data_IF_360605562789
#
_entry.id   IF_360605562789
#
_cell.length_a   1.000
_cell.length_b   1.000
_cell.length_c   1.000
_cell.angle_alpha   90.00
_cell.angle_beta   90.00
_cell.angle_gamma   90.00
#
_symmetry.space_group_name_H-M   'P 1'
#
loop_
_entity.id
_entity.type
_entity.pdbx_description
1 polymer ?
#
# COMPACT_ATOMS: atom_id res chain seq x y z
N UNK A 1 24.64 31.94 -15.11
CA UNK A 1 25.59 32.64 -14.86
C UNK A 1 26.91 32.17 -14.75
N UNK A 2 28.12 31.66 -14.99
CA UNK A 2 28.96 32.49 -16.05
C UNK A 2 29.92 32.84 -14.83
N UNK A 3 31.20 31.64 -14.68
CA UNK A 3 32.42 32.74 -14.89
C UNK A 3 33.34 31.40 -14.92
N UNK A 4 34.04 31.01 -16.05
CA UNK A 4 35.14 31.20 -16.25
C UNK A 4 36.47 31.24 -15.31
N UNK A 5 37.18 30.22 -15.39
CA UNK A 5 37.93 30.04 -16.56
C UNK A 5 39.22 29.11 -15.92
N UNK A 6 40.04 27.60 -16.27
CA UNK A 6 41.48 28.25 -17.67
C UNK A 6 42.05 26.99 -17.92
N UNK A 7 41.87 26.14 -19.08
CA UNK A 7 42.97 25.44 -19.34
C UNK A 7 43.78 25.72 -19.92
N UNK A 8 45.02 25.08 -19.85
CA UNK A 8 46.27 24.68 -20.95
C UNK A 8 47.43 25.41 -20.41
N UNK A 9 48.52 24.43 -21.05
CA UNK A 9 50.23 24.84 -21.16
C UNK A 9 50.98 24.19 -20.34
N UNK A 10 51.96 23.21 -20.48
CA UNK A 10 52.62 22.89 -21.95
C UNK A 10 53.30 21.85 -21.75
N UNK A 11 53.62 21.57 -23.21
CA UNK A 11 54.65 20.00 -22.86
C UNK A 11 56.29 20.82 -23.02
N UNK A 12 57.26 19.74 -23.20
CA UNK A 12 58.15 20.33 -23.95
C UNK A 12 59.97 19.77 -23.49
N UNK A 13 60.60 18.25 -22.84
CA UNK A 13 61.34 17.84 -23.88
C UNK A 13 62.96 18.61 -23.34
N UNK A 14 63.73 17.60 -23.01
CA UNK A 14 65.86 17.68 -23.64
C UNK A 14 66.07 16.90 -22.87
N UNK A 15 66.66 15.87 -22.53
CA UNK A 15 67.88 15.34 -22.85
C UNK A 15 69.17 15.96 -23.25
N UNK A 16 70.44 15.51 -22.51
CA UNK A 16 71.29 14.34 -22.34
C UNK A 16 72.07 13.99 -21.46
N UNK A 17 72.00 12.77 -20.52
CA UNK A 17 73.51 12.15 -20.96
C UNK A 17 74.97 12.18 -20.17
N UNK A 18 75.24 11.73 -19.39
CA UNK A 18 76.69 10.68 -19.34
C UNK A 18 77.19 9.87 -18.02
N UNK A 19 76.81 8.72 -17.71
CA UNK A 19 78.21 7.68 -16.67
C UNK A 19 78.84 7.78 -16.02
N UNK A 20 78.83 7.40 -14.62
CA UNK A 20 79.29 6.00 -14.50
C UNK A 20 78.94 4.51 -13.44
N UNK A 21 78.71 3.98 -14.19
CA UNK A 21 78.40 2.77 -12.82
C UNK A 21 80.04 2.14 -12.43
N UNK A 22 80.55 1.45 -11.67
CA UNK A 22 79.71 0.47 -10.97
C UNK A 22 79.83 0.02 -9.13
N UNK A 23 78.52 -0.86 -8.96
CA UNK A 23 78.53 -1.50 -7.90
C UNK A 23 79.10 -1.56 -6.70
N UNK A 24 78.62 -1.35 -5.23
CA UNK A 24 78.71 -1.90 -4.19
C UNK A 24 77.41 -2.61 -3.71
N UNK A 25 77.39 -4.21 -3.77
CA UNK A 25 76.54 -5.32 -3.12
C UNK A 25 76.02 -4.87 -1.60
N UNK A 26 75.01 -5.37 -1.47
CA UNK A 26 74.38 -5.97 0.21
C UNK A 26 74.33 -4.85 1.43
N UNK A 27 72.99 -4.41 1.73
CA UNK A 27 72.43 -4.90 3.11
C UNK A 27 70.82 -4.38 3.44
N UNK A 28 70.01 -5.71 3.92
CA UNK A 28 68.91 -5.48 4.47
C UNK A 28 67.85 -5.06 4.18
N UNK A 29 66.96 -6.40 4.05
CA UNK A 29 65.48 -6.21 4.91
C UNK A 29 64.88 -5.33 5.53
N UNK A 30 64.23 -3.99 5.18
CA UNK A 30 63.01 -4.20 5.91
C UNK A 30 61.91 -4.05 5.24
N UNK A 31 61.28 -4.53 4.60
CA UNK A 31 59.97 -4.13 3.85
C UNK A 31 58.69 -5.34 3.96
N UNK A 32 59.22 -6.57 4.23
CA UNK A 32 58.40 -7.74 4.41
C UNK A 32 57.35 -7.83 5.72
N UNK A 33 57.28 -6.73 6.75
CA UNK A 33 56.23 -7.21 8.33
C UNK A 33 55.07 -6.17 7.98
N UNK A 34 55.19 -4.54 7.84
CA UNK A 34 53.96 -4.29 7.74
C UNK A 34 52.87 -4.46 7.04
N UNK A 35 53.22 -5.27 5.91
CA UNK A 35 51.95 -5.50 5.26
C UNK A 35 50.84 -6.48 5.98
N UNK A 36 50.92 -6.98 6.95
CA UNK A 36 50.38 -8.16 7.04
C UNK A 36 49.44 -7.79 8.02
N UNK A 37 49.49 -6.67 9.02
CA UNK A 37 48.51 -6.30 9.84
C UNK A 37 47.50 -4.98 9.16
N UNK A 38 48.02 -4.44 8.55
CA UNK A 38 47.09 -3.28 7.85
C UNK A 38 46.49 -3.57 6.85
N UNK A 39 46.42 -5.23 6.58
CA UNK A 39 45.88 -5.47 5.50
C UNK A 39 44.79 -6.40 5.58
N UNK A 40 45.20 -7.09 6.87
CA UNK A 40 44.09 -7.46 8.29
C UNK A 40 43.21 -6.85 8.73
N UNK A 41 43.60 -5.44 9.20
CA UNK A 41 42.36 -4.57 9.61
C UNK A 41 42.09 -3.95 8.61
N UNK A 42 42.05 -3.53 7.16
CA UNK A 42 41.52 -2.99 6.30
C UNK A 42 40.30 -4.32 5.85
N UNK A 43 40.57 -5.54 5.99
CA UNK A 43 39.75 -6.74 5.39
C UNK A 43 38.80 -6.77 6.62
N UNK A 44 38.76 -6.48 8.14
CA UNK A 44 38.19 -6.31 9.01
C UNK A 44 36.95 -5.31 8.67
N UNK A 45 37.91 -4.08 8.52
CA UNK A 45 37.11 -3.12 8.31
C UNK A 45 36.32 -3.08 7.22
N UNK A 46 36.32 -3.80 6.42
CA UNK A 46 35.87 -4.39 4.73
C UNK A 46 34.46 -5.10 5.52
N UNK A 47 34.27 -5.88 6.54
CA UNK A 47 34.10 -6.89 6.45
C UNK A 47 32.63 -6.49 7.59
N UNK A 48 32.91 -5.66 8.38
CA UNK A 48 32.39 -4.74 9.44
C UNK A 48 31.59 -3.52 8.58
N UNK A 49 31.99 -2.90 7.19
CA UNK A 49 31.49 -2.06 6.75
C UNK A 49 30.14 -2.72 6.01
N UNK A 50 30.23 -4.22 5.44
CA UNK A 50 29.28 -4.90 4.14
C UNK A 50 28.56 -5.00 5.52
N UNK A 51 28.45 -5.82 6.94
CA UNK A 51 27.78 -5.88 8.03
C UNK A 51 26.80 -4.93 8.47
N UNK A 52 27.57 -3.51 8.96
CA UNK A 52 26.70 -2.25 8.73
C UNK A 52 25.90 -1.86 7.45
N UNK A 53 26.09 -2.11 6.33
CA UNK A 53 25.57 -1.67 5.13
C UNK A 53 24.05 -2.73 4.87
N UNK A 54 24.45 -3.95 5.37
CA UNK A 54 23.52 -4.70 5.35
C UNK A 54 22.66 -4.37 6.51
N UNK A 55 22.71 -4.41 7.58
CA UNK A 55 22.25 -3.99 8.61
C UNK A 55 21.38 -2.82 8.72
N UNK A 56 22.14 -2.21 7.74
CA UNK A 56 21.24 -0.51 7.70
C UNK A 56 19.95 -0.33 6.70
N UNK A 57 20.18 -1.31 5.97
CA UNK A 57 19.33 -1.98 4.80
C UNK A 57 18.01 -2.93 5.34
N UNK A 58 18.55 -3.71 6.20
CA UNK A 58 17.66 -4.54 6.98
C UNK A 58 16.86 -3.51 7.54
N UNK A 59 17.15 -2.80 8.24
CA UNK A 59 16.67 -1.56 9.61
C UNK A 59 15.70 -0.81 8.17
N UNK A 60 15.93 -0.33 7.35
CA UNK A 60 15.27 0.57 6.14
C UNK A 60 13.98 -0.08 5.89
N UNK A 61 14.22 -1.33 5.69
CA UNK A 61 13.05 -2.41 5.11
C UNK A 61 12.26 -2.39 6.16
N UNK A 62 12.63 -2.68 7.29
CA UNK A 62 11.45 -3.00 8.51
C UNK A 62 11.01 -1.69 8.90
N UNK A 63 11.41 -0.63 8.96
CA UNK A 63 10.93 0.77 9.38
C UNK A 63 10.03 1.23 7.99
N UNK A 64 10.25 0.54 6.89
CA UNK A 64 9.16 0.65 5.99
C UNK A 64 8.10 -0.17 6.26
N UNK A 65 8.18 -1.46 6.54
CA UNK A 65 7.27 -1.81 6.62
C UNK A 65 6.18 -2.16 7.89
N UNK A 66 7.36 -2.05 8.82
CA UNK A 66 6.45 -1.46 9.85
C UNK A 66 5.56 -0.21 9.97
N UNK A 67 5.97 0.90 9.15
CA UNK A 67 5.00 1.99 9.25
C UNK A 67 3.80 1.65 8.24
N UNK A 68 4.19 0.98 7.07
CA UNK A 68 3.05 0.16 6.48
C UNK A 68 1.46 -0.44 7.13
N UNK A 69 2.11 -1.70 7.93
CA UNK A 69 1.24 -2.29 8.89
C UNK A 69 0.83 -1.59 9.80
N UNK A 70 1.23 -0.25 10.10
CA UNK A 70 0.70 0.85 11.48
C UNK A 70 0.14 1.41 10.67
N UNK A 71 -0.01 1.96 8.97
CA UNK A 71 -1.25 2.59 8.36
C UNK A 71 -2.52 1.94 8.17
N UNK A 72 -2.21 0.43 8.12
CA UNK A 72 -3.49 -0.66 7.94
C UNK A 72 -3.84 -1.22 8.88
N UNK A 73 -3.54 -0.86 10.53
CA UNK A 73 -4.03 -1.18 11.21
C UNK A 73 -4.62 0.02 11.51
N UNK A 74 -4.71 1.34 11.09
CA UNK A 74 -5.40 2.31 11.60
C UNK A 74 -6.64 2.72 10.75
N UNK A 75 -6.26 2.31 9.32
CA UNK A 75 -7.67 2.18 8.70
C UNK A 75 -8.62 0.82 8.59
N UNK A 76 -8.09 0.33 9.74
CA UNK A 76 -8.77 -1.13 10.06
C UNK A 76 -9.86 -1.14 11.17
N UNK A 77 -9.03 -0.18 12.34
CA UNK A 77 -9.16 -0.24 13.37
C UNK A 77 -10.58 0.19 14.38
N UNK A 78 -11.43 1.21 13.34
CA UNK A 78 -13.06 1.15 13.39
C UNK A 78 -13.86 0.26 12.84
N UNK A 79 -13.31 -0.83 12.13
CA UNK A 79 -14.49 -2.12 11.85
C UNK A 79 -14.94 -2.57 12.20
N UNK A 80 -14.93 -3.31 13.53
CA UNK A 80 -15.84 -3.79 14.19
C UNK A 80 -17.31 -2.97 15.04
N UNK A 81 -16.84 -1.50 14.87
CA UNK A 81 -17.70 -0.42 15.41
C UNK A 81 -18.16 -0.03 14.45
N UNK A 82 -17.92 0.07 12.98
CA UNK A 82 -18.51 0.15 11.56
C UNK A 82 -19.56 -1.02 11.02
N UNK A 83 -19.27 -2.26 11.16
CA UNK A 83 -19.88 -3.70 11.32
C UNK A 83 -20.83 -3.71 12.49
N UNK A 84 -20.75 -3.17 13.36
CA UNK A 84 -21.50 -3.04 14.23
C UNK A 84 -23.05 -1.80 14.06
N UNK A 85 -22.63 -0.99 13.14
CA UNK A 85 -23.43 0.18 13.04
C UNK A 85 -24.23 -0.27 11.75
N UNK A 86 -23.77 -1.46 10.85
CA UNK A 86 -24.70 -1.64 9.54
C UNK A 86 -26.02 -1.84 9.50
N UNK A 87 -26.48 -3.02 10.58
CA UNK A 87 -27.80 -3.31 11.25
C UNK A 87 -28.84 -1.82 10.98
N UNK A 88 -28.19 -0.81 11.75
CA UNK A 88 -28.87 0.60 12.21
C UNK A 88 -29.04 1.09 10.87
N UNK A 89 -27.94 1.15 10.26
CA UNK A 89 -27.85 2.05 8.83
C UNK A 89 -28.72 1.35 7.99
N UNK A 90 -29.26 -0.03 7.98
CA UNK A 90 -30.39 -1.19 6.88
C UNK A 90 -31.61 -0.61 8.51
N UNK A 91 -32.36 -0.33 9.11
CA UNK A 91 -33.12 -0.04 9.89
C UNK A 91 -33.60 1.17 9.45
N UNK A 92 -32.65 2.13 9.48
CA UNK A 92 -32.81 3.57 8.65
C UNK A 92 -33.39 3.31 7.13
N UNK A 93 -32.90 2.59 6.29
CA UNK A 93 -33.77 2.02 4.72
C UNK A 93 -34.73 1.79 5.06
N UNK A 94 -35.04 0.68 5.88
CA UNK A 94 -36.39 0.35 6.42
C UNK A 94 -37.39 1.28 6.58
N UNK A 95 -36.80 1.84 8.01
CA UNK A 95 -37.93 2.85 7.54
C UNK A 95 -38.60 4.41 7.05
N UNK A 96 -37.11 4.46 6.38
CA UNK A 96 -37.82 5.09 5.17
C UNK A 96 -38.47 4.93 4.21
N UNK A 97 -38.00 3.43 3.51
CA UNK A 97 -39.37 2.51 2.63
C UNK A 97 -40.89 2.69 3.36
N UNK A 98 -41.06 2.70 4.54
CA UNK A 98 -42.19 2.88 5.14
C UNK A 98 -42.79 3.95 5.32
N UNK A 99 -42.14 5.27 5.96
CA UNK A 99 -42.36 6.43 6.12
C UNK A 99 -43.26 6.90 4.50
N UNK A 100 -41.86 6.66 3.35
CA UNK A 100 -42.37 7.04 2.09
C UNK A 100 -43.66 6.69 1.57
N UNK A 101 -44.87 5.93 2.55
CA UNK A 101 -46.12 5.50 2.28
C UNK A 101 -46.59 5.98 2.85
N UNK A 102 -46.24 7.17 3.73
CA UNK A 102 -47.43 7.43 4.81
C UNK A 102 -47.67 8.79 4.35
N UNK A 103 -48.25 9.83 4.65
CA UNK A 103 -48.63 11.13 4.25
C UNK A 103 -47.98 12.35 5.01
N UNK A 104 -47.55 11.99 6.11
CA UNK A 104 -46.36 12.67 7.12
C UNK A 104 -44.55 13.15 6.14
N UNK A 105 -44.92 13.62 5.56
CA UNK A 105 -43.60 14.67 4.48
C UNK A 105 -42.67 15.06 5.05
N UNK A 106 -43.39 15.79 6.55
CA UNK A 106 -42.06 16.35 7.29
C UNK A 106 -41.48 15.64 7.93
N UNK A 107 -42.12 14.32 8.45
CA UNK A 107 -41.32 13.61 9.17
C UNK A 107 -40.48 12.17 8.62
N UNK A 108 -40.93 12.53 7.27
CA UNK A 108 -40.38 11.78 6.13
C UNK A 108 -38.74 12.39 5.80
N UNK A 109 -39.30 13.38 5.68
CA UNK A 109 -37.90 14.54 5.16
C UNK A 109 -37.11 14.79 6.55
N UNK A 110 -37.38 14.84 7.76
CA UNK A 110 -36.94 14.68 9.01
C UNK A 110 -35.56 13.38 9.09
N UNK A 111 -36.47 12.47 8.65
CA UNK A 111 -35.48 10.83 9.12
C UNK A 111 -34.55 10.73 7.58
N UNK A 112 -34.95 11.33 6.92
CA UNK A 112 -34.22 11.35 5.86
C UNK A 112 -32.63 11.85 5.67
N UNK A 113 -32.91 13.26 6.18
CA UNK A 113 -31.89 14.11 6.42
C UNK A 113 -31.14 12.93 7.61
N UNK A 114 -31.36 12.86 8.60
CA UNK A 114 -30.68 12.09 9.44
C UNK A 114 -29.58 10.83 9.12
N UNK A 115 -30.62 9.79 8.04
CA UNK A 115 -29.98 8.80 7.96
C UNK A 115 -28.89 9.33 6.56
N UNK A 116 -29.42 10.50 5.56
CA UNK A 116 -28.21 11.13 4.76
C UNK A 116 -26.73 11.64 5.70
N UNK A 117 -27.10 12.48 6.72
CA UNK A 117 -25.59 12.58 7.56
C UNK A 117 -25.32 11.49 8.31
N UNK A 118 -26.26 10.57 8.54
CA UNK A 118 -25.16 9.16 8.84
C UNK A 118 -24.62 8.69 7.77
N UNK A 119 -24.93 8.20 6.91
CA UNK A 119 -24.18 7.88 5.56
C UNK A 119 -23.19 8.63 5.03
N UNK A 120 -23.10 9.94 5.05
CA UNK A 120 -22.00 10.52 5.05
C UNK A 120 -20.38 10.88 6.04
N UNK A 121 -21.40 10.86 7.01
CA UNK A 121 -20.28 10.68 7.85
C UNK A 121 -19.68 9.27 8.61
N UNK A 122 -20.20 8.22 8.24
CA UNK A 122 -19.53 6.86 8.33
C UNK A 122 -18.60 6.88 6.45
N UNK A 123 -19.25 7.55 5.41
CA UNK A 123 -18.11 7.70 4.16
C UNK A 123 -16.89 8.44 4.37
N UNK A 124 -17.05 9.41 5.68
CA UNK A 124 -16.00 10.15 5.63
C UNK A 124 -14.93 9.66 6.56
N UNK A 125 -15.07 8.27 7.28
CA UNK A 125 -14.61 7.64 7.79
C UNK A 125 -14.00 6.06 7.31
N UNK A 126 -14.39 6.35 5.70
CA UNK A 126 -14.16 5.46 4.58
C UNK A 126 -14.79 4.27 4.62
N UNK A 127 -16.17 4.21 5.22
CA UNK A 127 -16.72 3.17 4.76
C UNK A 127 -17.77 3.57 3.19
N UNK A 128 -17.57 2.42 1.99
CA UNK A 128 -18.13 2.64 0.96
C UNK A 128 -19.09 1.76 0.66
N UNK A 129 -20.29 1.87 0.13
CA UNK A 129 -21.31 0.72 -0.25
C UNK A 129 -20.64 0.16 -1.53
N UNK A 130 -20.53 -0.98 -1.63
CA UNK A 130 -20.63 -1.55 -2.86
C UNK A 130 -21.63 -1.61 -3.69
N UNK A 131 -20.98 -1.28 -5.33
CA UNK A 131 -22.29 -0.90 -5.96
C UNK A 131 -23.10 -2.46 -6.93
N UNK A 132 -24.28 -3.08 -6.63
CA UNK A 132 -24.72 -4.08 -6.94
C UNK A 132 -26.49 -3.26 -7.44
N UNK A 133 -26.65 -4.15 -9.06
CA UNK A 133 -27.44 -3.87 -9.33
C UNK A 133 -28.15 -5.01 -9.89
N UNK A 134 -29.48 -5.24 -10.15
CA UNK A 134 -30.14 -5.90 -10.84
C UNK A 134 -29.48 -6.26 -12.19
N UNK A 135 -29.07 -7.37 -12.78
CA UNK A 135 -28.64 -7.84 -14.17
C UNK A 135 -27.21 -7.58 -14.17
N UNK A 136 -26.32 -7.19 -12.92
CA UNK A 136 -25.05 -7.43 -12.70
C UNK A 136 -24.51 -8.52 -13.11
N UNK A 137 -23.04 -8.97 -12.97
CA UNK A 137 -22.83 -10.45 -13.14
C UNK A 137 -22.21 -11.09 -11.78
N UNK A 138 -23.00 -12.27 -11.51
CA UNK A 138 -22.37 -12.64 -9.96
C UNK A 138 -20.76 -13.20 -10.27
N UNK A 139 -20.81 -12.85 -8.97
CA UNK A 139 -19.11 -13.00 -8.59
C UNK A 139 -19.26 -13.16 -7.18
N UNK A 140 -18.66 -14.52 -6.44
CA UNK A 140 -18.69 -14.93 -5.46
C UNK A 140 -17.54 -14.34 -4.89
N UNK A 141 -16.57 -13.52 -5.04
CA UNK A 141 -15.45 -12.84 -4.38
C UNK A 141 -15.93 -11.76 -3.45
N UNK A 142 -17.15 -10.89 -4.11
CA UNK A 142 -17.45 -10.18 -3.82
C UNK A 142 -19.08 -10.00 -2.99
N UNK A 143 -19.86 -10.89 -3.52
CA UNK A 143 -21.30 -11.22 -3.11
C UNK A 143 -22.07 -12.31 -2.88
N UNK A 144 -22.45 -12.52 -1.71
CA UNK A 144 -22.92 -13.38 -1.02
C UNK A 144 -24.51 -14.14 -1.20
N UNK A 145 -24.71 -15.43 -2.86
CA UNK A 145 -25.92 -15.64 -3.34
C UNK A 145 -26.61 -16.20 -2.03
N UNK A 146 -27.53 -15.60 -1.77
CA UNK A 146 -28.48 -16.35 -0.39
C UNK A 146 -29.54 -17.44 -1.00
N UNK A 147 -30.25 -17.39 -2.06
CA UNK A 147 -30.94 -18.32 -2.72
C UNK A 147 -31.08 -17.87 -4.66
N UNK A 148 -31.08 -18.84 -5.33
CA UNK A 148 -31.35 -18.70 -6.74
C UNK A 148 -32.44 -19.06 -7.15
N UNK A 149 -33.24 -18.05 -7.75
CA UNK A 149 -35.00 -18.14 -8.37
C UNK A 149 -34.93 -18.51 -10.09
N UNK A 150 -35.98 -19.11 -10.92
CA UNK A 150 -36.15 -18.97 -12.07
C UNK A 150 -36.01 -17.49 -12.69
N UNK A 151 -34.60 -17.85 -13.90
CA UNK A 151 -34.78 -16.14 -13.85
C UNK A 151 -35.70 -16.07 -14.73
N UNK A 152 -36.34 -14.61 -14.75
CA UNK A 152 -37.80 -14.36 -15.22
C UNK A 152 -37.34 -14.16 -17.01
N UNK A 153 -35.73 -13.73 -17.45
CA UNK A 153 -35.49 -13.51 -18.91
C UNK A 153 -34.36 -14.64 -19.22
N UNK A 154 -33.88 -14.79 -19.80
CA UNK A 154 -32.71 -15.78 -20.65
C UNK A 154 -31.44 -14.82 -20.17
N UNK A 155 -31.82 -13.30 -20.53
CA UNK A 155 -30.46 -12.70 -19.78
C UNK A 155 -30.12 -12.83 -18.90
N UNK A 156 -30.95 -12.92 -18.03
CA UNK A 156 -30.86 -12.45 -16.23
C UNK A 156 -30.05 -14.20 -15.53
N UNK A 157 -30.01 -15.14 -16.59
CA UNK A 157 -29.55 -16.27 -15.96
C UNK A 157 -28.03 -16.37 -16.04
N UNK A 158 -27.57 -16.60 -14.73
CA UNK A 158 -26.35 -16.47 -13.97
C UNK A 158 -25.77 -14.79 -13.15
N UNK A 159 -27.16 -14.12 -13.38
CA UNK A 159 -26.97 -12.60 -12.96
C UNK A 159 -27.70 -12.25 -11.83
N UNK A 160 -27.54 -11.38 -11.34
CA UNK A 160 -27.95 -10.86 -10.10
C UNK A 160 -29.25 -10.46 -10.22
N UNK A 161 -30.83 -11.15 -9.38
CA UNK A 161 -31.97 -10.55 -10.25
C UNK A 161 -32.37 -9.67 -8.68
N UNK A 162 -31.81 -9.51 -7.72
CA UNK A 162 -32.34 -8.61 -6.30
C UNK A 162 -31.37 -8.50 -5.79
N UNK A 163 -30.69 -7.51 -5.00
CA UNK A 163 -30.09 -7.28 -3.48
C UNK A 163 -30.80 -6.81 -2.11
N UNK A 164 -30.60 -8.18 -1.69
CA UNK A 164 -31.83 -8.06 -0.55
C UNK A 164 -30.84 -7.22 1.05
N UNK A 165 -29.45 -7.52 0.89
CA UNK A 165 -28.85 -6.81 1.87
C UNK A 165 -27.54 -5.91 1.36
N UNK A 166 -27.56 -4.83 1.35
CA UNK A 166 -26.47 -4.34 0.86
C UNK A 166 -24.62 -4.52 1.24
N UNK A 167 -24.37 -4.36 0.31
CA UNK A 167 -22.65 -4.42 0.92
C UNK A 167 -21.91 -3.37 1.14
N UNK A 168 -20.95 -3.33 1.62
CA UNK A 168 -20.13 -2.36 2.58
C UNK A 168 -18.47 -3.07 2.25
N UNK A 169 -17.55 -2.02 1.83
CA UNK A 169 -15.90 -1.93 2.30
C UNK A 169 -15.42 -0.56 3.21
N UNK A 170 -14.64 -1.28 4.02
CA UNK A 170 -13.89 -0.22 4.99
C UNK A 170 -12.45 0.09 4.31
N UNK A 171 -12.08 0.64 3.29
CA UNK A 171 -10.80 0.81 2.35
C UNK A 171 -10.85 -0.25 1.39
N UNK A 172 -9.73 -0.78 1.29
CA UNK A 172 -9.81 -1.75 -0.09
C UNK A 172 -10.48 -3.50 0.80
N UNK A 173 -10.82 -3.37 1.98
CA UNK A 173 -11.36 -4.14 2.93
C UNK A 173 -13.09 -4.84 2.75
N UNK A 174 -13.53 -5.99 1.88
CA UNK A 174 -15.43 -5.90 2.13
C UNK A 174 -15.42 -6.47 3.68
N UNK A 175 -16.17 -5.53 4.27
CA UNK A 175 -16.62 -5.48 5.74
C UNK A 175 -17.93 -6.61 6.00
N UNK A 176 -18.78 -6.64 4.86
CA UNK A 176 -19.77 -6.76 4.42
C UNK A 176 -20.38 -7.18 3.33
N UNK A 177 -20.26 -8.39 2.81
CA UNK A 177 -20.90 -8.66 1.21
C UNK A 177 -22.42 -8.83 1.06
N UNK A 178 -22.45 -8.12 -0.26
CA UNK A 178 -24.23 -7.57 -0.90
C UNK A 178 -24.72 -9.02 -0.45
N UNK A 179 -26.18 -9.15 0.44
CA UNK A 179 -26.85 -11.05 -0.22
C UNK A 179 -27.54 -10.05 -1.40
N UNK A 180 -27.30 -11.11 -1.89
CA UNK A 180 -27.81 -11.12 -3.73
C UNK A 180 -29.07 -12.53 -4.08
N UNK A 181 -29.70 -12.21 -4.78
CA UNK A 181 -30.31 -13.12 -5.31
C UNK A 181 -30.09 -13.49 -6.65
N UNK A 182 -29.72 -14.85 -7.49
CA UNK A 182 -28.92 -15.04 -8.65
C UNK A 182 -30.23 -15.52 -9.93
N UNK A 183 -30.20 -15.54 -10.70
CA UNK A 183 -31.43 -16.46 -11.89
C UNK A 183 -30.79 -17.56 -11.93
N UNK A 184 -31.18 -19.00 -12.04
CA UNK A 184 -30.93 -20.39 -12.45
C UNK A 184 -31.15 -20.39 -13.81
#
# INVERSE_FOLDING_TARGET
>A
MSKKSKVEDMEGFSEEAQTVNPELNDENMNGAEEISEEEGLREELAKEKDKFLRLFAEFENFKKRTSKERMELFKTAGQEVMVSLLPVMDDFDRALKELAKSDDKEMFKGVELINNKFKETLKNKGLEQIEVKEGDTFDAEVHDAITQIPAPDKKLKGKIIDVVEKGFKLGDRIIRHPKVVVGN
#
